data_IF_358315411701
#
_entry.id   IF_358315411701
#
_cell.length_a   1.000
_cell.length_b   1.000
_cell.length_c   1.000
_cell.angle_alpha   90.00
_cell.angle_beta   90.00
_cell.angle_gamma   90.00
#
_symmetry.space_group_name_H-M   'P 1'
#
loop_
_entity.id
_entity.type
_entity.pdbx_description
1 polymer ?
#
# COMPACT_ATOMS: atom_id res chain seq x y z
N UNK A 1 -34.44 -36.04 -32.01
CA UNK A 1 -33.75 -34.30 -32.34
C UNK A 1 -33.28 -33.92 -30.86
N UNK A 2 -34.26 -34.68 -29.61
CA UNK A 2 -33.97 -33.68 -28.33
C UNK A 2 -33.24 -33.96 -27.21
N UNK A 3 -32.21 -35.40 -27.45
CA UNK A 3 -31.52 -35.82 -26.90
C UNK A 3 -29.76 -34.84 -27.10
N UNK A 4 -29.97 -34.24 -28.70
CA UNK A 4 -28.14 -33.08 -28.52
C UNK A 4 -28.84 -32.04 -28.06
N UNK A 5 -29.75 -31.65 -27.73
CA UNK A 5 -30.29 -30.25 -27.25
C UNK A 5 -29.73 -30.15 -25.57
N UNK A 6 -30.32 -31.40 -25.02
CA UNK A 6 -29.97 -32.02 -23.70
C UNK A 6 -28.49 -32.17 -23.56
N UNK A 7 -27.50 -32.76 -24.88
CA UNK A 7 -26.54 -32.72 -24.20
C UNK A 7 -25.63 -31.68 -24.60
N UNK A 8 -25.82 -30.79 -25.50
CA UNK A 8 -25.32 -29.19 -24.86
C UNK A 8 -25.86 -28.27 -24.15
N UNK A 9 -26.92 -28.17 -23.23
CA UNK A 9 -27.57 -27.57 -21.94
C UNK A 9 -26.51 -28.44 -21.28
N UNK A 10 -26.42 -29.27 -20.79
CA UNK A 10 -25.47 -30.30 -19.85
C UNK A 10 -24.10 -29.84 -19.93
N UNK A 11 -23.23 -29.88 -21.44
CA UNK A 11 -21.98 -29.70 -21.34
C UNK A 11 -22.16 -28.24 -21.52
N UNK A 12 -22.83 -26.96 -21.32
CA UNK A 12 -22.78 -25.51 -21.02
C UNK A 12 -22.68 -25.28 -19.72
N UNK A 13 -23.79 -26.15 -19.05
CA UNK A 13 -23.77 -25.78 -17.45
C UNK A 13 -22.15 -26.73 -16.94
N UNK A 14 -22.23 -27.55 -17.30
CA UNK A 14 -20.73 -28.41 -16.65
C UNK A 14 -19.41 -26.87 -16.61
N UNK A 15 -19.65 -27.10 -18.42
CA UNK A 15 -18.57 -25.73 -18.48
C UNK A 15 -18.31 -24.51 -17.41
N UNK A 16 -19.57 -23.86 -17.47
CA UNK A 16 -19.79 -22.79 -16.13
C UNK A 16 -19.48 -23.10 -14.63
N UNK A 17 -19.83 -24.14 -14.04
CA UNK A 17 -19.61 -24.59 -13.00
C UNK A 17 -18.18 -25.23 -13.18
N UNK A 18 -17.37 -25.83 -14.18
CA UNK A 18 -16.00 -26.59 -14.08
C UNK A 18 -15.04 -24.84 -14.21
N UNK A 19 -15.83 -23.98 -14.66
CA UNK A 19 -14.66 -22.41 -15.16
C UNK A 19 -14.76 -21.92 -13.79
N UNK A 20 -15.94 -21.55 -12.62
CA UNK A 20 -16.19 -20.81 -11.59
C UNK A 20 -15.15 -22.03 -10.55
N UNK A 21 -15.17 -23.39 -10.80
CA UNK A 21 -14.39 -24.24 -9.35
C UNK A 21 -12.75 -23.90 -9.89
N UNK A 22 -12.39 -23.85 -11.49
CA UNK A 22 -10.91 -24.02 -11.58
C UNK A 22 -10.56 -22.79 -11.13
N UNK A 23 -11.33 -21.36 -11.70
CA UNK A 23 -10.68 -20.37 -11.14
C UNK A 23 -11.53 -19.22 -10.73
N UNK A 24 -12.07 -19.07 -9.57
CA UNK A 24 -12.74 -18.87 -8.38
C UNK A 24 -12.66 -17.69 -8.51
N UNK A 25 -13.57 -16.25 -9.15
CA UNK A 25 -13.50 -15.13 -9.22
C UNK A 25 -12.89 -14.49 -8.11
N UNK A 26 -11.73 -14.04 -8.42
CA UNK A 26 -10.77 -13.07 -7.10
C UNK A 26 -11.77 -12.23 -6.49
N UNK A 27 -11.45 -12.42 -5.20
CA UNK A 27 -12.25 -11.77 -3.96
C UNK A 27 -12.04 -10.08 -4.91
N UNK A 28 -13.14 -9.14 -5.17
CA UNK A 28 -12.88 -8.13 -5.31
C UNK A 28 -12.03 -7.44 -4.03
N UNK A 29 -10.53 -7.23 -4.51
CA UNK A 29 -9.89 -6.17 -2.80
C UNK A 29 -10.79 -5.40 -2.49
N UNK A 30 -11.38 -5.40 -1.15
CA UNK A 30 -12.37 -4.30 -0.93
C UNK A 30 -11.21 -3.25 -0.76
N UNK A 31 -11.00 -2.31 -1.03
CA UNK A 31 -10.36 -1.05 -0.78
C UNK A 31 -10.48 -1.16 0.65
N UNK A 32 -9.62 -0.62 0.86
CA UNK A 32 -9.03 -0.78 2.82
C UNK A 32 -10.17 0.65 3.36
N UNK A 33 -10.80 -0.32 4.38
CA UNK A 33 -11.54 0.82 5.07
C UNK A 33 -10.48 1.87 5.46
N UNK A 34 -11.06 3.18 5.04
CA UNK A 34 -10.60 4.51 5.56
C UNK A 34 -10.79 4.65 7.10
N UNK A 35 -9.32 4.92 7.17
CA UNK A 35 -9.38 4.87 8.65
C UNK A 35 -9.27 6.55 8.97
N UNK A 36 -10.25 6.69 9.73
CA UNK A 36 -9.80 8.35 10.32
C UNK A 36 -9.02 8.12 11.30
N UNK A 37 -7.74 9.37 10.95
CA UNK A 37 -6.72 9.48 11.88
C UNK A 37 -6.56 10.60 12.15
N UNK A 38 -6.06 11.50 12.93
CA UNK A 38 -5.19 12.97 13.15
C UNK A 38 -4.20 13.08 12.94
N UNK A 39 -4.25 14.19 12.16
CA UNK A 39 -2.92 14.38 11.31
C UNK A 39 -1.98 15.25 12.74
N UNK A 40 -0.72 14.23 11.94
CA UNK A 40 0.13 14.71 13.22
C UNK A 40 0.86 16.03 13.08
N UNK A 41 0.72 17.36 12.43
CA UNK A 41 1.10 18.04 11.88
C UNK A 41 -0.17 19.47 12.37
N UNK A 42 -1.46 19.41 12.00
CA UNK A 42 -2.23 20.30 12.45
C UNK A 42 -3.11 20.00 13.05
N UNK A 43 -2.95 18.64 13.34
CA UNK A 43 -4.30 18.09 14.71
C UNK A 43 -5.76 17.99 14.04
N UNK A 44 -6.38 17.88 12.64
CA UNK A 44 -7.27 17.95 12.22
C UNK A 44 -7.63 16.38 11.70
N UNK A 45 -8.47 15.88 12.14
CA UNK A 45 -9.24 14.39 11.55
C UNK A 45 -9.24 14.24 10.16
N UNK A 46 -8.90 13.70 9.49
CA UNK A 46 -8.77 12.94 8.06
C UNK A 46 -8.70 11.57 8.23
N UNK A 47 -9.68 11.20 7.00
CA UNK A 47 -9.36 9.73 6.43
C UNK A 47 -8.42 9.47 5.51
N UNK A 48 -7.68 8.32 6.32
CA UNK A 48 -6.51 7.77 5.84
C UNK A 48 -6.45 6.97 4.48
N UNK A 49 -6.22 6.56 3.49
CA UNK A 49 -6.44 5.67 2.43
C UNK A 49 -4.91 4.43 2.88
N UNK A 50 -3.85 4.90 3.52
CA UNK A 50 -3.10 4.24 3.51
C UNK A 50 -2.39 3.96 5.32
N UNK A 51 -2.31 3.08 5.91
CA UNK A 51 -1.02 3.17 7.14
C UNK A 51 0.14 4.12 7.08
N UNK A 52 0.40 4.13 6.12
CA UNK A 52 1.40 5.12 6.25
C UNK A 52 0.82 6.59 5.99
N UNK A 53 -0.34 7.15 6.01
CA UNK A 53 -0.22 8.27 5.76
C UNK A 53 -0.59 9.14 7.17
N UNK A 54 0.04 10.08 7.96
CA UNK A 54 0.36 9.92 9.05
C UNK A 54 0.17 11.97 9.13
N UNK A 55 -0.06 12.32 8.25
CA UNK A 55 -0.74 13.80 8.12
C UNK A 55 -1.76 13.88 6.66
N UNK A 56 -2.51 15.10 6.80
CA UNK A 56 -3.54 15.35 5.99
C UNK A 56 -3.07 16.12 5.14
N UNK A 57 -4.16 15.70 3.86
CA UNK A 57 -3.75 16.29 2.39
C UNK A 57 -3.62 17.65 2.17
N UNK A 58 -3.27 18.53 3.58
CA UNK A 58 -3.40 19.83 2.59
C UNK A 58 -1.63 20.76 2.64
N UNK A 59 -1.54 20.94 1.33
CA UNK A 59 -0.23 21.28 1.11
C UNK A 59 0.92 21.41 1.71
N UNK A 60 0.47 22.87 3.19
CA UNK A 60 1.17 22.59 4.38
C UNK A 60 1.70 21.77 5.10
N UNK A 61 0.83 20.77 5.46
CA UNK A 61 1.14 19.73 6.48
C UNK A 61 2.15 18.45 5.35
N UNK A 62 2.21 18.70 4.23
CA UNK A 62 2.80 17.94 3.12
C UNK A 62 4.15 18.34 3.11
N UNK A 63 4.51 19.75 2.97
CA UNK A 63 5.38 19.99 2.57
C UNK A 63 6.44 20.07 4.02
N UNK A 64 5.79 20.33 4.80
CA UNK A 64 6.33 20.20 6.53
C UNK A 64 6.76 18.68 6.67
N UNK A 65 5.97 17.63 6.59
CA UNK A 65 6.19 16.57 6.62
C UNK A 65 8.14 16.05 5.76
N UNK A 66 7.47 16.62 3.96
CA UNK A 66 8.79 16.35 3.53
C UNK A 66 9.98 16.79 3.94
N UNK A 67 9.94 18.41 4.63
CA UNK A 67 11.14 18.88 5.23
C UNK A 67 11.50 17.93 6.16
N UNK A 68 10.79 17.52 7.20
CA UNK A 68 11.62 16.48 7.97
C UNK A 68 12.29 15.35 8.00
N UNK A 69 11.62 14.65 6.89
CA UNK A 69 12.17 13.43 6.33
C UNK A 69 13.39 13.76 5.64
N UNK A 70 13.17 15.20 5.13
CA UNK A 70 14.37 15.23 3.99
C UNK A 70 16.20 15.95 5.31
N UNK A 71 15.95 16.76 6.09
CA UNK A 71 16.36 16.69 7.07
C UNK A 71 17.35 15.60 8.54
N UNK A 72 16.06 14.81 8.92
CA UNK A 72 16.51 13.43 9.13
C UNK A 72 17.42 12.21 8.29
N UNK A 73 17.07 12.50 6.95
CA UNK A 73 17.80 11.95 6.08
C UNK A 73 19.26 12.26 6.12
N UNK A 74 19.61 13.66 5.91
CA UNK A 74 20.65 14.51 5.92
C UNK A 74 21.66 14.40 7.24
N UNK A 75 21.06 14.40 8.66
CA UNK A 75 21.49 13.82 9.74
C UNK A 75 21.82 12.62 9.62
N UNK A 76 21.38 11.43 9.32
CA UNK A 76 21.90 10.47 8.94
C UNK A 76 22.68 9.95 8.25
N UNK A 77 23.49 10.83 6.94
CA UNK A 77 24.24 10.98 6.63
C UNK A 77 25.50 11.95 6.74
N UNK A 78 25.40 12.73 7.65
CA UNK A 78 26.20 13.31 8.48
C UNK A 78 26.72 12.68 9.53
N UNK A 79 26.13 12.02 10.26
CA UNK A 79 26.55 10.90 11.12
C UNK A 79 27.47 9.57 10.76
N UNK A 80 26.91 9.11 9.87
CA UNK A 80 27.40 8.67 9.09
C UNK A 80 28.86 8.64 8.13
N UNK A 81 29.26 9.69 7.84
CA UNK A 81 30.77 10.24 7.20
C UNK A 81 31.16 10.31 8.45
N UNK A 82 30.64 11.01 9.70
CA UNK A 82 31.39 11.19 10.89
C UNK A 82 31.63 9.46 11.26
N UNK A 83 31.11 9.22 11.29
CA UNK A 83 31.50 7.25 11.94
C UNK A 83 32.78 6.84 11.34
N UNK A 84 32.51 7.20 9.83
CA UNK A 84 33.81 6.57 8.90
C UNK A 84 35.28 7.55 9.31
N UNK A 85 34.70 8.62 9.51
CA UNK A 85 36.23 9.72 9.80
C UNK A 85 36.96 9.22 11.40
N UNK A 86 36.26 8.84 11.93
CA UNK A 86 36.71 8.45 13.26
C UNK A 86 36.94 6.40 13.27
N UNK A 87 36.53 5.71 12.25
CA UNK A 87 36.85 4.68 12.13
C UNK A 87 38.70 4.78 11.50
N UNK A 88 38.77 5.67 10.86
CA UNK A 88 39.83 6.00 9.87
C UNK A 88 40.83 6.46 10.37
N UNK A 89 40.55 7.14 11.55
CA UNK A 89 41.52 7.62 12.46
C UNK A 89 41.91 7.13 13.69
N UNK A 90 41.09 5.83 14.22
CA UNK A 90 41.64 4.41 15.24
C UNK A 90 42.40 3.42 14.57
N UNK A 91 42.37 3.36 13.37
CA UNK A 91 42.82 2.31 12.62
C UNK A 91 44.47 2.57 12.01
N UNK A 92 44.90 4.58 12.55
CA UNK A 92 46.25 4.83 12.65
C UNK A 92 46.71 4.97 13.90
#
# INVERSE_FOLDING_TARGET
MYTKKLRFLANLLFKQYYLRFLTPPKPKRTRTPKRWLRCAHCGFHFSAFTHRQIVCKSEGCIKARRKLLYDARQERKDKAEYAKYLDERKGR
#
